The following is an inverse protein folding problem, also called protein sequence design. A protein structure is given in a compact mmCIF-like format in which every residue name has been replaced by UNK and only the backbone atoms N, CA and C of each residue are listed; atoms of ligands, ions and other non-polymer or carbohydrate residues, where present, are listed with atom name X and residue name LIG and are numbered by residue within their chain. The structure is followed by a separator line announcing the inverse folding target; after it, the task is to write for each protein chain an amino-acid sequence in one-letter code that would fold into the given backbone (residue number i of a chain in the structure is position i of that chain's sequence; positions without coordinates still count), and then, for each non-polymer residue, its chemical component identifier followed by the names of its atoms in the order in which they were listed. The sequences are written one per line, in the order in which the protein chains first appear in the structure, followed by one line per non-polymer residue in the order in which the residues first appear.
data_IF_714687760866
#
_entry.id   IF_714687760866
#
_cell.length_a   1.000
_cell.length_b   1.000
_cell.length_c   1.000
_cell.angle_alpha   90.00
_cell.angle_beta   90.00
_cell.angle_gamma   90.00
#
_symmetry.space_group_name_H-M   'P 1'
#
loop_
_entity.id
_entity.type
_entity.pdbx_description
1 polymer ?
#
# COMPACT_ATOMS: atom_id res chain seq x y z
N UNK A 1 3.48 -4.88 16.60
CA UNK A 1 4.29 -6.32 17.88
C UNK A 1 3.55 -5.39 19.26
N UNK A 2 3.56 -4.13 19.67
CA UNK A 2 3.23 -3.42 21.26
C UNK A 2 1.91 -3.36 21.27
N UNK A 3 0.94 -3.49 21.06
CA UNK A 3 -0.43 -3.97 21.10
C UNK A 3 -0.40 -5.42 21.31
N UNK A 4 -0.02 -6.20 20.32
CA UNK A 4 -0.32 -7.38 21.35
C UNK A 4 0.42 -8.02 22.71
N UNK A 5 1.68 -7.44 22.68
CA UNK A 5 2.39 -7.27 23.98
C UNK A 5 1.49 -7.08 24.94
N UNK A 6 0.49 -5.55 25.05
CA UNK A 6 -0.54 -5.31 25.82
C UNK A 6 -1.51 -5.87 26.13
N UNK A 7 -1.90 -6.60 25.08
CA UNK A 7 -2.91 -7.59 25.11
C UNK A 7 -2.90 -8.88 26.01
N UNK A 8 -1.34 -9.13 25.79
CA UNK A 8 -0.70 -10.60 26.08
C UNK A 8 -1.02 -10.05 27.94
N UNK A 9 -0.92 -9.19 28.23
CA UNK A 9 -0.42 -8.86 29.66
C UNK A 9 -1.44 -8.13 30.56
N UNK A 10 -2.60 -8.30 29.78
CA UNK A 10 -4.06 -8.07 30.05
C UNK A 10 -4.83 -9.20 30.15
N UNK A 11 -4.57 -10.63 29.59
CA UNK A 11 -5.03 -11.75 29.49
C UNK A 11 -6.08 -12.02 28.68
N UNK A 12 -5.60 -10.83 27.70
CA UNK A 12 -6.52 -11.03 26.12
C UNK A 12 -6.55 -12.27 25.51
N UNK A 13 -7.78 -12.82 24.67
CA UNK A 13 -6.97 -13.75 23.79
C UNK A 13 -7.03 -13.49 22.33
N UNK A 14 -5.60 -13.46 22.47
CA UNK A 14 -4.78 -13.46 20.72
C UNK A 14 -4.97 -13.60 19.56
N UNK A 15 -5.90 -14.92 19.86
CA UNK A 15 -6.02 -15.17 18.68
C UNK A 15 -7.21 -14.98 17.59
N UNK A 16 -8.10 -13.94 18.65
CA UNK A 16 -9.30 -13.27 18.05
C UNK A 16 -8.49 -11.78 17.36
N UNK A 17 -7.21 -11.35 17.57
CA UNK A 17 -6.57 -10.15 17.04
C UNK A 17 -6.25 -10.29 16.14
N UNK A 18 -7.12 -9.60 15.14
CA UNK A 18 -6.29 -9.58 13.79
C UNK A 18 -6.19 -7.86 13.04
N UNK A 19 -4.77 -7.95 12.42
CA UNK A 19 -4.11 -7.17 11.67
C UNK A 19 -4.44 -6.90 10.49
N UNK A 20 -4.25 -5.57 9.43
CA UNK A 20 -3.52 -5.22 8.42
C UNK A 20 -2.23 -4.34 8.30
N UNK A 21 -0.98 -4.48 7.41
CA UNK A 21 -0.84 -3.21 7.54
C UNK A 21 -0.49 -2.44 5.59
N UNK A 22 -2.09 -1.21 5.47
CA UNK A 22 -2.23 -0.73 4.54
C UNK A 22 -1.18 -0.35 3.58
N UNK A 23 -0.24 -0.47 2.79
CA UNK A 23 0.99 -0.11 1.99
C UNK A 23 0.23 0.27 0.52
N UNK A 24 0.32 1.94 0.46
CA UNK A 24 -0.06 2.35 -1.28
C UNK A 24 0.75 1.99 -2.24
N UNK A 25 0.20 1.60 -3.11
CA UNK A 25 1.23 0.87 -4.38
C UNK A 25 1.19 2.18 -5.41
N UNK A 26 -0.28 2.41 -6.08
CA UNK A 26 0.41 3.34 -7.22
C UNK A 26 0.34 4.83 -7.47
N UNK A 27 0.27 5.41 -5.92
CA UNK A 27 0.91 6.53 -5.61
C UNK A 27 2.43 6.99 -5.65
N UNK A 28 3.17 5.91 -5.66
CA UNK A 28 4.72 5.95 -5.45
C UNK A 28 4.74 6.43 -7.07
N UNK A 29 4.45 5.56 -8.23
CA UNK A 29 4.93 5.56 -9.26
C UNK A 29 4.46 6.96 -9.77
N UNK A 30 3.19 7.21 -9.37
CA UNK A 30 2.01 8.40 -10.33
C UNK A 30 3.70 10.05 -9.88
N UNK A 31 3.60 9.98 -8.90
CA UNK A 31 4.74 10.79 -7.88
C UNK A 31 6.21 10.92 -8.88
N UNK A 32 6.47 9.87 -8.70
CA UNK A 32 8.06 9.31 -8.81
C UNK A 32 8.26 9.34 -10.69
N UNK A 33 7.34 8.73 -11.05
CA UNK A 33 7.06 8.75 -12.87
C UNK A 33 6.71 10.09 -13.40
N UNK A 34 6.37 11.25 -12.71
CA UNK A 34 6.00 12.44 -12.68
C UNK A 34 7.54 13.44 -13.06
N UNK A 35 8.19 12.92 -11.73
CA UNK A 35 9.69 13.45 -11.19
C UNK A 35 10.50 13.13 -12.56
N UNK A 36 10.31 11.65 -12.86
CA UNK A 36 11.48 11.33 -13.63
C UNK A 36 11.34 11.62 -15.39
N UNK A 37 9.95 12.04 -15.76
CA UNK A 37 9.54 12.91 -16.74
C UNK A 37 10.03 13.87 -17.00
N UNK A 38 10.04 14.68 -15.67
CA UNK A 38 10.30 16.11 -15.35
C UNK A 38 12.01 16.11 -15.85
N UNK A 39 12.67 15.17 -15.45
CA UNK A 39 14.14 14.80 -15.75
C UNK A 39 14.66 14.64 -17.44
N UNK A 40 13.62 13.82 -17.96
CA UNK A 40 13.91 13.58 -19.65
C UNK A 40 14.82 12.56 -20.25
N UNK A 41 15.66 12.56 -18.78
CA UNK A 41 16.88 11.71 -19.57
C UNK A 41 16.63 10.24 -20.04
N UNK A 42 17.17 9.54 -20.65
CA UNK A 42 17.13 8.52 -20.95
C UNK A 42 16.82 7.25 -19.98
N UNK A 43 18.09 7.55 -19.02
CA UNK A 43 17.93 6.43 -17.59
C UNK A 43 17.23 6.81 -16.67
N UNK A 44 16.16 8.31 -16.57
CA UNK A 44 15.41 8.51 -15.98
C UNK A 44 14.00 8.06 -16.21
N UNK A 45 13.82 7.72 -17.79
CA UNK A 45 12.76 7.36 -17.89
C UNK A 45 12.40 5.87 -18.34
N UNK A 46 14.35 5.14 -18.26
CA UNK A 46 13.79 3.90 -18.08
C UNK A 46 13.68 3.21 -16.48
N UNK A 47 13.38 4.07 -15.57
CA UNK A 47 13.33 3.72 -14.20
C UNK A 47 11.51 3.92 -13.94
N UNK A 48 10.66 4.82 -14.87
CA UNK A 48 9.31 4.71 -15.36
C UNK A 48 8.72 3.30 -14.37
N UNK A 49 7.59 3.70 -13.62
CA UNK A 49 6.82 2.30 -13.48
C UNK A 49 7.28 0.92 -12.45
N UNK A 50 9.13 1.37 -12.18
CA UNK A 50 9.45 0.83 -11.05
C UNK A 50 9.39 0.73 -9.35
N UNK A 51 8.72 2.16 -9.10
CA UNK A 51 9.73 2.41 -8.11
C UNK A 51 8.29 2.02 -6.80
N UNK A 52 7.13 1.78 -7.37
CA UNK A 52 5.52 1.27 -6.62
C UNK A 52 6.39 -0.26 -6.49
N UNK A 53 6.35 -1.16 -7.46
CA UNK A 53 6.62 -2.72 -7.04
C UNK A 53 7.86 -2.70 -6.05
N UNK A 54 9.18 -2.03 -6.46
CA UNK A 54 10.61 -2.06 -5.81
C UNK A 54 9.64 -1.65 -4.33
N UNK A 55 9.26 -0.52 -4.01
CA UNK A 55 8.69 -0.07 -2.50
C UNK A 55 7.99 -1.31 -1.76
N UNK A 56 6.87 -2.18 -2.27
CA UNK A 56 5.87 -2.93 -2.25
C UNK A 56 6.85 -4.21 -1.46
N UNK A 57 7.64 -4.52 -2.70
CA UNK A 57 8.57 -5.83 -2.21
C UNK A 57 9.71 -5.11 -1.41
N UNK A 58 10.34 -4.50 -1.20
CA UNK A 58 11.06 -4.19 0.21
C UNK A 58 10.00 -3.85 1.79
N UNK A 59 8.54 -3.39 1.62
CA UNK A 59 7.86 -3.58 2.52
C UNK A 59 7.83 -4.52 2.96
N UNK A 60 7.45 -5.92 2.30
CA UNK A 60 7.60 -7.55 2.56
C UNK A 60 8.58 -7.88 3.08
N UNK A 61 9.79 -7.83 2.48
CA UNK A 61 10.99 -8.04 3.34
C UNK A 61 11.61 -7.75 4.30
N UNK A 62 10.71 -6.36 5.01
CA UNK A 62 10.89 -5.67 6.54
C UNK A 62 10.15 -6.32 7.24
N UNK A 63 8.77 -6.85 6.50
CA UNK A 63 7.57 -8.03 6.96
C UNK A 63 8.15 -9.28 7.61
N UNK A 64 8.86 -9.81 6.83
CA UNK A 64 9.56 -10.88 7.05
C UNK A 64 10.50 -10.79 8.45
N UNK A 65 11.43 -9.63 8.24
CA UNK A 65 12.19 -9.32 9.31
C UNK A 65 11.70 -8.85 10.16
N UNK A 66 10.48 -8.29 10.45
CA UNK A 66 9.92 -8.23 11.93
C UNK A 66 9.17 -9.31 12.05
N UNK A 67 9.22 -10.17 11.57
CA UNK A 67 8.62 -11.49 12.34
C UNK A 67 9.31 -12.51 12.29
N UNK A 68 10.77 -12.41 12.32
CA UNK A 68 11.79 -13.72 11.94
C UNK A 68 12.34 -13.15 13.45
N UNK A 69 11.97 -12.60 14.89
CA UNK A 69 12.17 -11.81 15.80
C UNK A 69 11.94 -12.84 17.09
N UNK A 70 12.79 -13.13 18.23
CA UNK A 70 12.53 -13.92 19.39
C UNK A 70 11.15 -13.30 20.19
N UNK A 71 10.97 -12.28 19.98
CA UNK A 71 9.80 -11.35 20.83
C UNK A 71 8.60 -11.86 19.77
N UNK A 72 8.49 -11.89 18.47
CA UNK A 72 7.72 -12.68 17.76
C UNK A 72 7.56 -13.85 18.01
N UNK A 73 7.87 -14.45 18.16
CA UNK A 73 7.96 -16.51 18.24
C UNK A 73 7.23 -16.34 19.93
N UNK A 74 7.51 -15.69 20.66
CA UNK A 74 6.82 -15.68 21.81
C UNK A 74 5.86 -14.97 21.96
N UNK A 75 5.27 -14.12 20.84
CA UNK A 75 3.50 -13.95 20.82
C UNK A 75 3.12 -14.96 19.92
N UNK A 76 3.47 -15.29 18.66
CA UNK A 76 3.47 -16.60 18.05
C UNK A 76 2.58 -17.97 18.91
N UNK A 77 3.75 -18.42 20.12
CA UNK A 77 3.32 -19.53 21.04
C UNK A 77 2.33 -19.13 21.52
N UNK A 78 1.98 -18.15 22.29
CA UNK A 78 0.65 -17.54 22.73
C UNK A 78 -0.63 -17.23 22.12
N UNK A 79 -0.72 -17.69 20.56
CA UNK A 79 -1.79 -17.79 19.36
C UNK A 79 -2.04 -16.15 18.99
N UNK A 80 -0.62 -15.32 19.02
CA UNK A 80 -1.00 -14.41 17.93
C UNK A 80 -0.90 -14.41 16.29
N UNK A 81 -1.97 -13.53 15.93
CA UNK A 81 -1.73 -13.84 14.33
C UNK A 81 -0.33 -12.67 14.07
N UNK A 82 0.00 -12.69 12.54
CA UNK A 82 0.62 -11.93 12.13
C UNK A 82 -0.20 -10.55 11.46
N UNK A 83 0.07 -9.65 11.33
CA UNK A 83 -0.25 -8.44 10.52
C UNK A 83 0.40 -8.37 9.36
N UNK A 84 -0.83 -8.82 8.43
CA UNK A 84 -0.27 -9.19 7.14
C UNK A 84 -0.39 -7.55 6.44
N UNK A 85 0.54 -7.58 5.10
CA UNK A 85 0.92 -6.61 4.55
C UNK A 85 -0.75 -6.58 3.45
N UNK A 86 -1.04 -5.52 3.86
CA UNK A 86 -2.10 -5.34 2.20
C UNK A 86 -1.51 -3.91 1.12
N UNK A 87 -1.89 -4.52 0.01
CA UNK A 87 -1.55 -3.99 -1.21
C UNK A 87 -2.73 -2.61 -1.00
N UNK A 88 -2.52 -1.55 -0.78
CA UNK A 88 -4.02 -0.35 -1.23
C UNK A 88 -3.60 0.51 -2.17
N UNK A 89 -4.44 0.48 -2.74
CA UNK A 89 -4.37 2.07 -4.02
C UNK A 89 -4.19 1.08 -5.29
N UNK A 90 -4.20 -0.24 -5.95
CA UNK A 90 -3.40 -1.12 -7.13
C UNK A 90 -4.17 -0.87 -8.21
N UNK A 91 -5.19 0.23 -8.46
CA UNK A 91 -5.68 0.63 -9.43
C UNK A 91 -4.43 1.62 -10.61
N UNK A 92 -4.06 0.94 -11.72
CA UNK A 92 -3.20 1.35 -12.21
C UNK A 92 -3.40 3.19 -12.66
N UNK A 93 -2.95 3.69 -13.04
CA UNK A 93 -3.01 5.18 -13.25
C UNK A 93 -2.85 5.53 -14.59
N UNK A 94 -3.49 5.14 -15.65
CA UNK A 94 -3.58 5.80 -17.15
C UNK A 94 -2.94 4.44 -17.96
N UNK A 95 -2.20 4.48 -19.37
CA UNK A 95 -2.70 3.47 -20.36
C UNK A 95 -1.40 3.03 -20.65
N UNK A 96 -0.58 3.43 -19.84
CA UNK A 96 1.05 3.11 -19.68
C UNK A 96 1.10 1.75 -19.35
N UNK A 97 0.79 1.27 -18.10
CA UNK A 97 1.00 0.04 -17.73
C UNK A 97 -0.42 -0.99 -18.06
N UNK A 98 -0.12 -2.00 -18.12
CA UNK A 98 -0.97 -3.25 -18.10
C UNK A 98 -1.71 -3.25 -16.58
N UNK A 99 -3.42 -3.20 -16.56
CA UNK A 99 -4.17 -2.87 -15.67
C UNK A 99 -4.65 -3.64 -14.65
N UNK A 100 -3.71 -4.93 -14.91
CA UNK A 100 -3.30 -5.88 -13.36
C UNK A 100 -2.09 -5.94 -12.69
N UNK A 101 -0.79 -4.70 -13.11
CA UNK A 101 0.48 -4.21 -12.63
C UNK A 101 0.38 -4.61 -11.46
N UNK A 102 -0.42 -3.82 -10.37
CA UNK A 102 0.34 -3.63 -9.29
C UNK A 102 -0.84 -4.67 -8.37
N UNK A 103 -1.64 -5.77 -9.14
CA UNK A 103 -2.35 -6.81 -8.78
C UNK A 103 -1.28 -8.33 -8.73
N UNK A 104 -1.47 -8.50 -9.79
CA UNK A 104 0.08 -10.02 -10.23
C UNK A 104 1.21 -9.61 -10.15
N UNK A 105 1.87 -8.34 -9.93
CA UNK A 105 3.45 -8.37 -9.55
C UNK A 105 3.95 -8.34 -7.76
N UNK A 106 2.51 -8.12 -7.11
CA UNK A 106 3.42 -7.99 -5.53
C UNK A 106 2.70 -9.08 -4.93
N UNK A 107 2.40 -9.98 -5.47
CA UNK A 107 1.71 -11.55 -5.20
C UNK A 107 2.91 -12.33 -4.10
N UNK A 108 2.40 -12.33 -3.22
CA UNK A 108 2.98 -13.03 -1.71
C UNK A 108 2.55 -14.46 -0.71
N UNK A 109 3.29 -15.00 -0.26
CA UNK A 109 2.40 -15.31 0.84
C UNK A 109 2.13 -14.51 2.02
N UNK A 110 0.43 -14.65 2.82
CA UNK A 110 0.40 -13.97 3.82
C UNK A 110 0.04 -12.85 3.76
N UNK A 111 -0.46 -12.01 2.08
CA UNK A 111 -0.69 -10.53 1.98
C UNK A 111 -2.24 -10.66 1.64
N UNK A 112 -2.39 -9.57 1.37
CA UNK A 112 -3.84 -9.03 0.85
C UNK A 112 -3.88 -7.64 -0.31
N UNK A 113 -4.67 -7.68 -1.35
CA UNK A 113 -4.70 -6.91 -2.00
C UNK A 113 -6.12 -6.45 -2.28
N UNK A 114 -6.49 -4.79 -2.02
CA UNK A 114 -7.62 -4.48 -1.40
C UNK A 114 -7.97 -3.52 -2.90
N UNK A 115 -8.71 -4.20 -3.94
CA UNK A 115 -9.15 -4.22 -5.06
C UNK A 115 -10.50 -3.01 -5.25
N UNK A 116 -10.14 -1.79 -6.50
CA UNK A 116 -11.13 -1.26 -6.87
C UNK A 116 -12.12 -2.49 -7.78
N UNK A 117 -13.02 -2.04 -8.03
CA UNK A 117 -14.09 -2.97 -8.88
C UNK A 117 -13.26 -2.75 -9.91
N UNK A 118 -13.42 -1.84 -10.81
CA UNK A 118 -12.41 -2.30 -12.05
C UNK A 118 -11.46 -3.42 -12.24
N UNK A 119 -10.09 -2.40 -11.05
CA UNK A 119 -9.09 -3.42 -11.10
C UNK A 119 -9.45 -5.11 -10.54
N UNK A 120 -10.81 -5.61 -9.85
CA UNK A 120 -11.01 -6.60 -9.82
C UNK A 120 -11.48 -7.39 -10.79
N UNK A 121 -12.10 -6.43 -12.20
CA UNK A 121 -12.48 -6.98 -13.16
C UNK A 121 -11.45 -6.96 -14.24
N UNK A 122 -10.48 -6.32 -14.40
CA UNK A 122 -9.86 -6.30 -15.47
C UNK A 122 -8.67 -7.27 -14.69
N UNK A 123 -8.60 -7.40 -13.44
CA UNK A 123 -7.79 -8.81 -12.73
C UNK A 123 -8.67 -10.13 -13.24
N UNK A 124 -9.55 -10.39 -13.09
CA UNK A 124 -10.83 -11.38 -13.60
C UNK A 124 -10.02 -11.89 -15.14
N UNK A 125 -10.01 -10.93 -15.96
CA UNK A 125 -10.36 -10.99 -17.49
C UNK A 125 -8.35 -11.39 -18.15
N UNK A 126 -7.78 -10.69 -17.32
CA UNK A 126 -6.83 -10.59 -17.80
C UNK A 126 -5.44 -10.77 -16.75
N UNK A 127 -5.52 -11.04 -15.68
CA UNK A 127 -4.67 -11.30 -14.40
C UNK A 127 -3.63 -12.55 -14.76
N UNK A 128 -2.52 -12.52 -14.40
CA UNK A 128 -1.22 -13.29 -14.43
C UNK A 128 -0.69 -13.86 -13.13
N UNK A 129 -1.80 -14.76 -12.73
CA UNK A 129 -1.02 -15.18 -11.21
C UNK A 129 0.57 -16.67 -11.36
N UNK A 130 1.47 -15.65 -10.79
CA UNK A 130 2.72 -16.58 -11.48
C UNK A 130 3.48 -17.43 -10.29
N UNK A 131 2.54 -17.22 -8.75
CA UNK A 131 3.09 -17.68 -7.75
C UNK A 131 3.72 -16.58 -7.02
N UNK A 132 4.72 -16.60 -6.05
CA UNK A 132 5.29 -15.41 -5.44
C UNK A 132 6.65 -14.63 -6.35
N UNK A 133 6.08 -13.80 -6.56
CA UNK A 133 6.42 -12.13 -7.32
C UNK A 133 8.04 -11.43 -6.66
N UNK A 134 7.49 -11.33 -5.27
CA UNK A 134 7.95 -10.58 -4.18
C UNK A 134 9.57 -11.22 -3.94
N UNK A 135 9.57 -11.95 -3.31
CA UNK A 135 10.70 -12.72 -2.46
C UNK A 135 12.03 -12.58 -3.31
N UNK A 136 11.90 -13.26 -4.40
CA UNK A 136 13.42 -13.00 -5.42
C UNK A 136 13.45 -11.65 -6.26
N UNK A 137 12.85 -10.58 -5.88
CA UNK A 137 13.13 -8.78 -6.54
C UNK A 137 13.87 -8.66 -5.35
N UNK A 138 13.89 -8.32 -4.22
CA UNK A 138 14.39 -7.65 -3.13
C UNK A 138 15.95 -7.03 -3.53
N UNK A 139 16.70 -7.70 -4.59
CA UNK A 139 17.94 -7.05 -5.05
C UNK A 139 17.61 -6.27 -5.92
N UNK A 140 16.79 -6.41 -6.64
CA UNK A 140 16.28 -5.60 -7.41
C UNK A 140 15.73 -4.16 -7.69
N UNK A 141 14.75 -4.27 -6.46
CA UNK A 141 14.02 -3.31 -5.51
C UNK A 141 14.97 -2.71 -5.23
N UNK A 142 16.06 -2.77 -4.27
CA UNK A 142 17.00 -1.96 -4.00
C UNK A 142 17.78 -1.30 -5.04
N UNK A 143 17.83 -1.76 -5.73
CA UNK A 143 18.72 -1.35 -7.22
C UNK A 143 17.69 -0.42 -7.79
N UNK A 144 16.67 -0.42 -8.33
CA UNK A 144 15.72 0.05 -8.72
C UNK A 144 15.34 2.03 -7.70
N UNK A 145 15.37 1.62 -6.65
CA UNK A 145 15.34 2.88 -5.41
C UNK A 145 16.17 3.29 -5.54
N UNK A 146 17.44 2.50 -5.56
CA UNK A 146 19.30 3.37 -6.05
C UNK A 146 19.30 4.03 -6.92
N UNK A 147 18.54 3.64 -7.92
CA UNK A 147 19.13 4.55 -9.33
C UNK A 147 18.07 5.58 -9.11
N UNK A 148 16.81 5.75 -8.89
CA UNK A 148 15.98 6.81 -8.43
C UNK A 148 16.35 8.11 -7.84
N UNK A 149 17.06 6.95 -6.51
CA UNK A 149 18.09 8.59 -5.36
C UNK A 149 19.14 9.29 -6.06
N UNK A 150 20.03 8.34 -7.13
CA UNK A 150 20.85 8.53 -7.89
C UNK A 150 20.87 9.73 -8.53
N UNK A 151 19.81 9.81 -9.39
CA UNK A 151 18.83 10.64 -10.21
C UNK A 151 18.48 12.23 -9.30
N UNK A 152 19.02 12.34 -8.09
CA UNK A 152 18.50 13.17 -7.33
C UNK A 152 17.02 13.07 -6.55
N UNK A 153 16.30 11.92 -7.02
CA UNK A 153 14.81 11.81 -6.48
C UNK A 153 14.81 11.28 -5.37
N UNK A 154 14.72 12.11 -4.05
CA UNK A 154 14.27 11.35 -2.53
C UNK A 154 13.45 10.26 -2.48
N UNK A 155 13.47 9.15 -2.49
CA UNK A 155 12.44 7.93 -1.84
C UNK A 155 11.56 8.35 -0.40
N UNK A 156 12.33 8.76 0.27
CA UNK A 156 12.19 9.27 1.69
C UNK A 156 10.82 10.46 1.29
N UNK A 157 11.47 11.55 0.91
CA UNK A 157 10.59 12.94 0.73
C UNK A 157 9.47 12.51 0.39
N UNK A 158 9.76 12.04 -1.48
CA UNK A 158 8.01 11.45 -1.59
C UNK A 158 7.00 10.52 -0.92
N UNK A 159 7.58 9.76 0.16
CA UNK A 159 6.97 8.47 0.91
C UNK A 159 6.31 10.14 1.54
N UNK A 160 7.51 10.97 2.68
CA UNK A 160 6.82 11.95 3.51
C UNK A 160 5.26 12.79 2.89
N UNK A 161 5.51 13.18 1.48
CA UNK A 161 4.60 14.08 0.64
C UNK A 161 3.93 13.23 0.42
N UNK A 162 3.68 12.27 0.10
CA UNK A 162 2.30 11.28 -0.13
C UNK A 162 1.65 10.74 1.16
N UNK A 163 2.73 11.01 1.85
CA UNK A 163 1.88 10.93 3.62
C UNK A 163 0.81 12.15 4.09
N UNK A 164 1.83 12.97 4.08
CA UNK A 164 0.66 14.50 4.26
C UNK A 164 -0.43 14.61 3.57
N UNK A 165 -0.14 14.52 2.10
CA UNK A 165 -1.38 14.87 1.18
C UNK A 165 -2.12 13.80 1.24
N UNK A 166 -1.82 12.59 1.22
CA UNK A 166 -2.88 11.62 2.04
C UNK A 166 -3.96 11.71 3.17
N UNK A 167 -3.05 12.19 4.35
CA UNK A 167 -3.71 12.43 5.45
C UNK A 167 -5.36 13.90 5.03
N UNK A 168 -4.59 14.76 4.35
CA UNK A 168 -5.76 15.81 3.79
C UNK A 168 -6.55 15.79 2.70
N UNK A 169 -5.91 14.42 1.52
CA UNK A 169 -6.96 13.85 1.13
C UNK A 169 -8.44 13.75 1.71
N UNK A 170 -8.06 12.74 3.17
CA UNK A 170 -8.87 12.10 3.90
C UNK A 170 -9.93 12.70 4.68
N UNK A 171 -9.31 14.28 5.15
CA UNK A 171 -9.91 14.92 5.90
C UNK A 171 -10.57 16.12 5.16
N UNK A 172 -10.33 16.00 4.02
CA UNK A 172 -11.36 16.81 2.69
C UNK A 172 -12.61 15.82 2.50
N UNK A 173 -12.50 14.32 1.94
CA UNK A 173 -13.03 13.60 1.62
C UNK A 173 -14.59 13.59 3.33
N UNK A 174 -13.65 13.87 4.26
CA UNK A 174 -14.78 13.31 5.48
C UNK A 174 -15.81 14.58 5.39
N UNK A 175 -15.02 16.03 5.38
CA UNK A 175 -16.25 16.89 5.15
C UNK A 175 -16.97 17.10 4.31
N UNK A 176 -16.19 16.47 2.90
CA UNK A 176 -17.79 16.28 1.56
C UNK A 176 -18.78 15.48 2.14
N UNK A 177 -18.15 14.30 3.15
CA UNK A 177 -19.45 13.43 3.28
C UNK A 177 -20.25 13.70 4.36
N UNK A 178 -19.80 14.81 5.43
CA UNK A 178 -20.74 15.45 6.09
C UNK A 178 -21.31 16.45 6.08
N UNK A 179 -21.01 17.25 5.15
CA UNK A 179 -21.79 18.21 4.39
C UNK A 179 -22.67 18.12 3.06
N UNK A 180 -22.67 16.30 2.66
CA UNK A 180 -23.75 16.47 1.90
C UNK A 180 -24.61 15.21 3.19
N UNK A 181 -24.57 14.82 4.01
CA UNK A 181 -25.10 14.19 5.74
C UNK A 181 -25.86 15.15 5.66
N UNK A 182 -25.47 16.56 6.25
CA UNK A 182 -26.29 17.36 6.61
C UNK A 182 -26.90 18.04 5.59
N UNK A 183 -26.64 18.54 4.30
CA UNK A 183 -27.61 18.76 3.39
C UNK A 183 -28.77 17.62 3.45
N UNK A 184 -28.59 16.29 3.71
CA UNK A 184 -30.06 15.68 3.27
C UNK A 184 -30.64 15.57 4.22
N UNK A 185 -30.17 15.60 5.51
CA UNK A 185 -30.84 15.92 7.01
C UNK A 185 -31.67 17.33 7.13
N UNK A 186 -30.82 18.63 6.31
CA UNK A 186 -31.62 19.46 6.34
C UNK A 186 -32.78 20.00 5.39
N UNK A 187 -32.92 18.90 4.29
CA UNK A 187 -33.89 19.11 3.38
C UNK A 187 -34.95 18.10 3.43
N UNK A 188 -34.97 17.19 4.96
CA UNK A 188 -36.15 16.21 5.21
C UNK A 188 -36.91 17.03 6.32
N UNK A 189 -36.46 18.02 6.46
CA UNK A 189 -36.86 18.83 7.67
C UNK A 189 -37.40 20.15 7.92
N UNK A 190 -38.25 20.49 6.88
CA UNK A 190 -39.16 21.94 7.45
C UNK A 190 -40.39 21.38 6.65
N UNK A 191 -41.07 20.47 6.74
CA UNK A 191 -42.66 21.05 6.53
C UNK A 191 -43.09 21.21 7.94
N UNK A 192 -43.86 22.26 8.19
CA UNK A 192 -44.16 22.99 9.47
C UNK A 192 -45.71 22.81 9.34
N UNK A 193 -46.67 21.69 9.68
CA UNK A 193 -47.26 21.45 9.93
C UNK A 193 -47.93 22.92 10.88
#
# INVERSE_FOLDING_TARGET
MAGLVKAQAAGLDLTAIHSVASFFVSRVDTEIDKRLTLLGTDEALALKGKAALANARLAYEAFEEAFSTHRWEALENAGANRQRPLWASTGVKGPEYRPTLYVDEPVAPGTVNTMLEATLHATAEHGVVRGDTVTRGYTQARADLRGVEALGISYAEVVRQLGEEGVAKFATAWQELLDAVTKSLNSKGVDEE
#
